data_IF_652656952241
#
_entry.id   IF_652656952241
#
_cell.length_a   1.000
_cell.length_b   1.000
_cell.length_c   1.000
_cell.angle_alpha   90.00
_cell.angle_beta   90.00
_cell.angle_gamma   90.00
#
_symmetry.space_group_name_H-M   'P 1'
#
loop_
_entity.id
_entity.type
_entity.pdbx_description
1 polymer ?
#
# COMPACT_ATOMS: atom_id res chain seq x y z
N UNK A 1 14.40 16.68 13.73
CA UNK A 1 14.42 15.81 13.28
C UNK A 1 15.23 16.16 11.99
N UNK A 2 16.68 15.13 11.50
CA UNK A 2 17.61 15.10 10.61
C UNK A 2 18.25 14.15 10.08
N UNK A 3 18.38 13.96 8.82
CA UNK A 3 19.17 12.91 8.17
C UNK A 3 19.92 13.36 7.50
N UNK A 4 20.90 13.10 7.67
CA UNK A 4 22.40 14.04 6.52
C UNK A 4 22.56 15.34 6.31
N UNK A 5 22.30 15.93 7.84
CA UNK A 5 22.34 17.21 7.46
C UNK A 5 21.26 17.93 6.90
N UNK A 6 20.00 17.44 6.29
CA UNK A 6 18.91 18.09 5.98
C UNK A 6 18.09 18.18 7.52
N UNK A 7 17.25 18.99 7.99
CA UNK A 7 16.38 19.27 8.72
C UNK A 7 15.12 19.04 7.85
N UNK A 8 13.93 18.68 8.95
CA UNK A 8 12.79 19.07 8.80
C UNK A 8 12.03 20.33 8.45
N UNK A 9 12.80 21.53 9.22
CA UNK A 9 12.00 22.58 9.08
C UNK A 9 12.76 23.22 7.36
N UNK A 10 14.03 22.80 6.94
CA UNK A 10 14.24 23.41 5.28
C UNK A 10 13.04 22.13 4.38
N UNK A 11 12.85 21.13 5.17
CA UNK A 11 11.79 20.35 3.95
C UNK A 11 10.36 20.73 4.13
N UNK A 12 10.20 21.44 5.30
CA UNK A 12 8.66 22.51 5.05
C UNK A 12 8.90 23.70 4.51
N UNK A 13 10.09 24.61 4.67
CA UNK A 13 10.27 25.80 3.73
C UNK A 13 10.22 25.70 2.47
N UNK A 14 10.85 24.36 1.86
CA UNK A 14 10.77 24.19 0.25
C UNK A 14 9.55 23.71 -0.19
N UNK A 15 8.32 22.60 0.57
CA UNK A 15 7.42 21.75 0.36
C UNK A 15 5.96 22.14 0.95
N UNK A 16 6.09 23.03 2.02
CA UNK A 16 4.75 23.09 3.07
C UNK A 16 3.78 23.69 1.56
N UNK A 17 3.63 24.89 0.89
CA UNK A 17 2.72 24.74 -0.40
C UNK A 17 2.38 23.83 -0.85
N UNK A 18 2.90 23.07 -1.63
CA UNK A 18 2.56 21.22 -1.86
C UNK A 18 2.20 20.97 -0.91
N UNK A 19 2.35 20.19 0.05
CA UNK A 19 1.43 19.80 1.01
C UNK A 19 0.55 20.45 1.26
N UNK A 20 -0.05 21.31 1.45
CA UNK A 20 -1.45 22.00 1.97
C UNK A 20 -2.31 21.87 0.51
N UNK A 21 -1.56 22.51 -0.62
CA UNK A 21 -2.27 22.14 -1.70
C UNK A 21 -2.47 20.53 -2.03
N UNK A 22 -2.06 19.42 -1.89
CA UNK A 22 -2.15 18.42 -1.71
C UNK A 22 -3.05 18.08 -0.77
N UNK A 23 -3.12 18.81 0.37
CA UNK A 23 -4.55 18.23 1.03
C UNK A 23 -3.82 17.06 2.20
N UNK A 24 -2.32 17.84 2.49
CA UNK A 24 -1.73 16.45 3.39
C UNK A 24 -2.10 16.97 5.00
N UNK A 25 -2.24 16.37 5.84
CA UNK A 25 -2.74 17.16 7.10
C UNK A 25 -1.25 16.77 7.89
N UNK A 26 -0.88 18.20 8.27
CA UNK A 26 0.07 18.73 9.21
C UNK A 26 1.15 17.62 10.22
N UNK A 27 -0.04 16.41 11.09
CA UNK A 27 0.34 15.80 11.55
C UNK A 27 1.17 14.72 10.77
N UNK A 28 0.77 14.50 9.56
CA UNK A 28 1.40 13.64 8.88
C UNK A 28 2.70 13.81 8.19
N UNK A 29 3.62 15.58 8.13
CA UNK A 29 4.34 15.79 7.84
C UNK A 29 5.54 15.33 8.32
N UNK A 30 5.79 15.04 9.74
CA UNK A 30 6.94 14.53 10.29
C UNK A 30 7.30 13.06 9.74
N UNK A 31 6.08 12.25 9.72
CA UNK A 31 6.62 10.89 9.03
C UNK A 31 6.54 10.98 8.02
N UNK A 32 6.06 11.35 6.69
CA UNK A 32 6.25 12.09 5.05
C UNK A 32 8.13 12.13 4.85
N UNK A 33 8.40 13.17 5.84
CA UNK A 33 9.77 13.61 5.83
C UNK A 33 10.54 11.98 6.41
N UNK A 34 10.12 11.37 7.29
CA UNK A 34 11.19 10.31 7.47
C UNK A 34 11.18 9.43 6.84
N UNK A 35 10.40 8.76 5.95
CA UNK A 35 10.02 8.17 5.21
C UNK A 35 10.45 8.67 3.81
N UNK A 36 10.63 10.15 3.69
CA UNK A 36 11.24 10.25 2.32
C UNK A 36 12.82 10.30 2.40
N UNK A 37 13.13 10.95 3.73
CA UNK A 37 15.03 10.81 3.61
C UNK A 37 15.39 9.27 3.78
N UNK A 38 14.88 8.58 4.24
CA UNK A 38 14.82 7.19 4.67
C UNK A 38 14.52 6.14 3.22
N UNK A 39 14.01 6.81 2.13
CA UNK A 39 13.59 6.01 0.73
C UNK A 39 12.68 4.76 1.81
N UNK A 40 11.46 5.04 2.87
CA UNK A 40 11.30 3.70 3.20
C UNK A 40 9.60 3.78 2.06
N UNK A 41 9.40 2.68 1.63
CA UNK A 41 8.17 2.45 0.63
C UNK A 41 7.94 1.54 1.33
N UNK A 42 6.79 1.44 2.31
CA UNK A 42 6.24 0.81 3.02
C UNK A 42 4.47 -0.20 2.82
N UNK A 43 4.27 1.19 2.10
CA UNK A 43 3.03 0.77 1.20
C UNK A 43 2.64 -1.44 0.84
N UNK A 44 3.27 -1.86 0.22
CA UNK A 44 3.50 -3.33 0.13
C UNK A 44 2.75 -3.75 1.06
N UNK A 45 3.15 -3.64 2.79
CA UNK A 45 3.32 -4.17 3.63
C UNK A 45 1.75 -3.78 4.03
N UNK A 46 0.74 -2.77 3.94
CA UNK A 46 -0.26 -2.48 4.27
C UNK A 46 -1.18 -2.57 3.29
N UNK A 47 -1.15 -2.42 1.69
CA UNK A 47 -2.48 -2.24 1.28
C UNK A 47 -2.01 -3.60 0.09
N UNK A 48 -2.55 -4.05 -0.69
CA UNK A 48 -2.56 -5.09 -2.07
C UNK A 48 -3.69 -4.08 -3.22
N UNK A 49 -3.05 -4.36 -4.32
CA UNK A 49 -4.02 -4.26 -5.46
C UNK A 49 -4.57 -5.41 -5.88
N UNK A 50 -6.35 -5.35 -6.18
CA UNK A 50 -7.10 -6.71 -6.72
C UNK A 50 -7.48 -6.07 -8.23
N UNK A 51 -7.66 -7.53 -8.66
CA UNK A 51 -7.99 -7.14 -10.15
C UNK A 51 -9.18 -8.04 -10.31
N UNK A 52 -10.47 -7.39 -10.01
CA UNK A 52 -11.74 -8.21 -10.40
C UNK A 52 -12.21 -8.38 -11.67
N UNK A 53 -12.31 -9.70 -12.66
CA UNK A 53 -12.75 -9.61 -13.99
C UNK A 53 -14.49 -9.49 -13.47
N UNK A 54 -14.94 -8.35 -14.43
CA UNK A 54 -16.32 -8.08 -14.59
C UNK A 54 -16.89 -7.95 -16.01
N UNK A 55 -18.38 -8.52 -16.34
CA UNK A 55 -18.83 -8.43 -17.42
C UNK A 55 -18.38 -7.06 -18.53
N UNK A 56 -17.82 -6.20 -17.53
CA UNK A 56 -17.61 -4.45 -18.49
C UNK A 56 -15.71 -4.49 -18.61
N UNK A 57 -15.36 -5.69 -18.26
CA UNK A 57 -13.60 -6.01 -17.99
C UNK A 57 -13.18 -5.65 -16.91
N UNK A 58 -11.92 -5.31 -16.95
CA UNK A 58 -11.24 -5.30 -15.31
C UNK A 58 -11.31 -4.33 -14.49
N UNK A 59 -12.16 -4.63 -13.03
CA UNK A 59 -11.67 -3.75 -12.17
C UNK A 59 -10.85 -3.91 -11.31
N UNK A 60 -10.24 -2.73 -11.26
CA UNK A 60 -8.87 -2.79 -9.73
C UNK A 60 -9.72 -1.81 -8.98
N UNK A 61 -9.23 -2.40 -7.70
CA UNK A 61 -9.54 -1.76 -6.34
C UNK A 61 -7.77 -2.13 -5.66
N UNK A 62 -7.66 -0.84 -4.57
CA UNK A 62 -6.82 -0.99 -3.48
C UNK A 62 -7.64 -1.67 -1.86
N UNK A 63 -7.12 -2.76 -1.69
CA UNK A 63 -7.03 -3.12 0.00
C UNK A 63 -6.82 -3.03 0.62
N UNK A 64 -6.83 -2.63 1.75
CA UNK A 64 -5.61 -2.40 3.29
C UNK A 64 -5.94 -4.18 3.96
N UNK A 65 -4.94 -4.50 3.81
CA UNK A 65 -4.84 -5.46 5.02
C UNK A 65 -4.20 -5.44 5.85
N UNK A 66 -4.40 -4.08 6.86
CA UNK A 66 -4.25 -3.90 8.24
C UNK A 66 -4.99 -2.92 8.42
N UNK A 67 -5.52 -2.90 9.54
CA UNK A 67 -6.75 -1.78 10.25
C UNK A 67 -5.24 -0.23 10.06
N UNK A 68 -6.20 0.99 9.54
CA UNK A 68 -5.81 1.95 9.19
C UNK A 68 -6.09 3.18 10.16
N UNK A 69 -5.65 3.32 11.37
CA UNK A 69 -5.99 4.19 12.46
C UNK A 69 -6.37 5.56 11.64
N UNK A 70 -7.09 6.37 11.73
CA UNK A 70 -7.53 7.79 11.06
C UNK A 70 -6.53 9.08 11.66
N UNK A 71 -6.10 8.29 12.81
CA UNK A 71 -5.86 9.66 13.77
C UNK A 71 -3.62 8.69 14.02
N UNK A 72 -3.77 7.84 12.95
CA UNK A 72 -1.82 7.45 13.15
C UNK A 72 -0.92 8.69 12.17
N UNK A 73 -0.19 8.92 12.76
CA UNK A 73 0.53 9.92 12.15
C UNK A 73 1.64 8.72 10.83
N UNK A 74 1.59 7.68 11.27
CA UNK A 74 2.71 7.10 10.55
C UNK A 74 1.40 6.48 9.08
N UNK A 75 0.49 7.22 8.91
CA UNK A 75 -0.47 6.43 8.09
C UNK A 75 -0.17 7.32 6.78
N UNK A 76 1.02 7.37 6.23
CA UNK A 76 1.06 8.16 5.37
C UNK A 76 2.07 7.15 4.36
N UNK A 77 2.50 6.63 2.70
CA UNK A 77 2.76 5.98 2.52
C UNK A 77 3.80 6.05 0.96
N UNK A 78 4.65 6.12 0.48
CA UNK A 78 5.56 6.36 -0.33
C UNK A 78 5.51 5.44 -1.40
N UNK A 79 4.83 5.86 -2.59
CA UNK A 79 4.96 4.89 -3.84
C UNK A 79 5.80 5.44 -4.78
N UNK A 80 6.27 4.77 -5.19
CA UNK A 80 7.66 5.38 -6.34
C UNK A 80 6.92 5.35 -7.70
N UNK A 81 7.03 6.11 -8.72
CA UNK A 81 7.05 6.34 -9.39
C UNK A 81 7.76 6.16 -10.60
N UNK A 82 8.12 4.28 -10.52
CA UNK A 82 8.54 4.15 -11.45
C UNK A 82 8.71 4.10 -13.18
N UNK A 83 7.90 4.55 -13.45
CA UNK A 83 7.37 5.03 -14.80
C UNK A 83 6.43 6.45 -14.69
N UNK A 84 7.58 7.59 -14.37
CA UNK A 84 7.37 9.32 -14.52
C UNK A 84 7.24 8.94 -16.42
N UNK A 85 6.37 9.76 -16.57
CA UNK A 85 5.73 10.22 -17.86
C UNK A 85 5.12 9.09 -18.61
N UNK A 86 3.27 9.75 -18.98
CA UNK A 86 2.53 9.88 -20.04
C UNK A 86 2.56 8.21 -20.12
N UNK A 87 1.66 7.45 -19.71
CA UNK A 87 1.28 6.00 -20.23
C UNK A 87 1.11 5.99 -21.56
N UNK A 88 0.75 6.52 -22.69
CA UNK A 88 0.85 6.69 -24.03
C UNK A 88 1.95 6.70 -24.66
N UNK A 89 2.88 6.84 -24.31
CA UNK A 89 4.54 7.05 -24.62
C UNK A 89 5.30 5.63 -23.90
N UNK A 90 4.82 5.25 -23.35
CA UNK A 90 5.82 4.24 -22.41
C UNK A 90 6.23 2.96 -23.27
N UNK A 91 4.97 2.45 -23.81
CA UNK A 91 5.10 1.32 -25.21
C UNK A 91 6.46 1.90 -26.11
N UNK A 92 6.08 2.52 -26.01
CA UNK A 92 7.16 3.76 -27.75
C UNK A 92 8.28 3.47 -27.05
N UNK A 93 8.31 4.18 -25.88
CA UNK A 93 10.47 4.10 -25.20
C UNK A 93 10.72 2.58 -25.37
N UNK A 94 9.96 1.54 -24.82
CA UNK A 94 9.96 0.35 -24.79
C UNK A 94 10.65 0.13 -25.72
N UNK A 95 10.17 -0.13 -26.60
CA UNK A 95 10.39 -0.12 -28.00
C UNK A 95 11.42 -0.12 -28.69
N UNK A 96 11.82 1.39 -28.30
CA UNK A 96 12.68 2.13 -29.05
C UNK A 96 14.23 1.82 -27.83
N UNK A 97 14.13 1.45 -26.40
CA UNK A 97 15.16 1.41 -25.66
C UNK A 97 15.52 -0.18 -24.91
N UNK A 98 15.49 -1.03 -25.58
CA UNK A 98 15.88 -3.01 -25.44
C UNK A 98 16.40 -2.52 -24.19
N UNK A 99 17.34 -1.62 -23.72
CA UNK A 99 17.65 -1.96 -22.22
C UNK A 99 17.39 -0.86 -21.04
N UNK A 100 16.26 -0.34 -21.29
CA UNK A 100 15.13 -0.38 -20.55
C UNK A 100 13.88 -1.35 -20.23
N UNK A 101 13.82 -2.34 -21.28
CA UNK A 101 12.99 -3.48 -21.31
C UNK A 101 13.70 -4.09 -20.18
N UNK A 102 14.64 -4.36 -20.12
CA UNK A 102 15.76 -5.46 -19.36
C UNK A 102 15.42 -4.78 -18.24
N UNK A 103 15.89 -3.70 -17.94
CA UNK A 103 15.22 -2.95 -16.46
C UNK A 103 14.05 -3.22 -15.76
N UNK A 104 13.75 -2.62 -16.71
CA UNK A 104 11.70 -3.06 -16.37
C UNK A 104 11.32 -4.27 -16.13
N UNK A 105 11.34 -5.60 -17.05
CA UNK A 105 11.43 -6.59 -16.30
C UNK A 105 11.98 -6.99 -15.24
N UNK A 106 13.26 -6.97 -14.98
CA UNK A 106 14.33 -7.16 -13.92
C UNK A 106 13.11 -6.81 -12.80
N UNK A 107 12.73 -5.27 -12.83
CA UNK A 107 12.21 -4.36 -11.67
C UNK A 107 10.51 -4.97 -11.58
N UNK A 108 9.88 -5.35 -12.21
CA UNK A 108 8.70 -6.02 -12.53
C UNK A 108 8.63 -7.17 -12.14
N UNK A 109 9.97 -8.07 -12.16
CA UNK A 109 10.16 -9.40 -11.53
C UNK A 109 9.48 -10.13 -12.80
N UNK A 110 9.25 -9.79 -14.18
CA UNK A 110 8.83 -10.82 -15.18
C UNK A 110 9.81 -11.48 -16.07
N UNK A 111 9.76 -12.70 -15.90
CA UNK A 111 10.53 -13.92 -16.52
C UNK A 111 10.49 -14.27 -17.43
N UNK A 112 11.57 -14.26 -18.55
CA UNK A 112 11.20 -14.47 -20.23
C UNK A 112 10.87 -15.84 -20.30
N UNK A 113 11.05 -16.87 -19.09
CA UNK A 113 10.77 -18.35 -19.12
C UNK A 113 8.99 -18.59 -19.33
N UNK A 114 8.50 -17.94 -20.40
CA UNK A 114 7.34 -18.17 -20.98
C UNK A 114 7.64 -19.27 -21.51
N UNK A 115 8.51 -20.55 -21.23
CA UNK A 115 8.04 -21.75 -21.78
C UNK A 115 7.62 -22.63 -20.99
N UNK A 116 5.96 -23.00 -20.76
CA UNK A 116 4.77 -23.67 -20.43
C UNK A 116 5.46 -24.26 -19.24
N UNK A 117 5.17 -23.75 -18.45
CA UNK A 117 5.44 -24.57 -16.53
C UNK A 117 4.53 -22.81 -15.88
N UNK A 118 3.23 -23.77 -16.08
CA UNK A 118 2.91 -22.59 -14.72
C UNK A 118 3.22 -23.26 -13.58
N UNK A 119 4.28 -22.58 -13.37
CA UNK A 119 5.10 -22.62 -11.89
C UNK A 119 3.90 -21.86 -10.60
N UNK A 120 3.38 -22.88 -10.10
CA UNK A 120 2.60 -22.32 -8.55
C UNK A 120 4.20 -21.65 -8.09
N UNK A 121 3.98 -20.04 -8.20
CA UNK A 121 4.49 -19.53 -7.39
C UNK A 121 3.44 -18.92 -6.60
N UNK A 122 3.29 -19.50 -5.34
CA UNK A 122 2.07 -19.54 -4.74
C UNK A 122 1.75 -17.96 -3.42
N UNK A 123 1.44 -16.94 -5.06
CA UNK A 123 0.91 -16.31 -4.96
C UNK A 123 -0.55 -16.54 -4.43
N UNK A 124 -0.65 -17.51 -3.15
CA UNK A 124 -1.82 -18.00 -2.52
C UNK A 124 -3.05 -16.64 -2.90
N UNK A 125 -3.72 -16.73 -4.17
CA UNK A 125 -4.93 -16.75 -4.80
C UNK A 125 -6.01 -17.84 -4.15
N UNK A 126 -6.51 -17.53 -2.88
CA UNK A 126 -7.37 -18.09 -1.91
C UNK A 126 -8.88 -17.53 -2.59
N UNK A 127 -9.55 -18.78 -3.41
CA UNK A 127 -10.42 -18.15 -3.93
C UNK A 127 -11.84 -17.35 -2.78
N UNK A 128 -11.82 -15.86 -3.12
CA UNK A 128 -12.07 -15.47 -1.80
C UNK A 128 -13.67 -15.70 -0.63
N UNK A 129 -14.25 -16.62 -1.21
CA UNK A 129 -15.02 -17.64 -0.20
C UNK A 129 -14.64 -17.81 1.08
N UNK A 130 -12.76 -18.41 1.13
CA UNK A 130 -12.42 -18.64 2.10
C UNK A 130 -12.21 -18.11 2.92
N UNK A 131 -11.28 -16.60 2.54
CA UNK A 131 -11.14 -15.94 3.28
C UNK A 131 -11.34 -15.34 4.28
N UNK A 132 -13.29 -14.77 3.49
CA UNK A 132 -14.21 -14.31 3.99
C UNK A 132 -14.99 -15.36 5.03
N UNK A 133 -15.07 -16.39 4.91
CA UNK A 133 -15.51 -17.26 6.28
C UNK A 133 -14.38 -17.41 7.32
N UNK A 134 -13.38 -17.51 6.95
CA UNK A 134 -12.43 -17.27 7.95
C UNK A 134 -12.50 -16.30 8.66
N UNK A 135 -12.24 -14.91 8.28
CA UNK A 135 -12.37 -13.74 8.74
C UNK A 135 -13.97 -13.85 9.81
N UNK A 136 -15.19 -14.18 9.26
CA UNK A 136 -16.19 -14.61 9.92
C UNK A 136 -15.87 -15.12 11.42
N UNK A 137 -15.39 -16.62 10.99
CA UNK A 137 -15.53 -17.59 12.09
C UNK A 137 -14.49 -17.18 13.21
N UNK A 138 -13.30 -16.03 12.68
CA UNK A 138 -12.96 -15.18 13.92
C UNK A 138 -13.21 -14.17 14.54
N UNK A 139 -14.53 -13.86 13.74
CA UNK A 139 -15.28 -12.83 14.53
C UNK A 139 -16.22 -13.34 15.64
N UNK A 140 -16.73 -14.74 15.35
CA UNK A 140 -17.86 -15.34 15.98
C UNK A 140 -16.70 -15.77 17.02
N UNK A 141 -15.59 -16.28 17.14
CA UNK A 141 -15.25 -17.25 18.37
C UNK A 141 -14.50 -15.74 19.63
N UNK A 142 -14.13 -14.78 18.72
CA UNK A 142 -13.70 -13.66 19.76
C UNK A 142 -15.23 -13.08 20.07
N UNK A 143 -15.94 -13.04 19.57
CA UNK A 143 -17.25 -12.50 20.68
C UNK A 143 -17.82 -13.93 21.42
N UNK A 144 -17.24 -15.43 21.12
CA UNK A 144 -17.60 -15.64 21.96
C UNK A 144 -16.62 -16.17 23.91
N UNK A 145 -15.26 -15.93 23.23
CA UNK A 145 -14.13 -15.59 24.65
C UNK A 145 -14.50 -14.23 25.52
N UNK A 146 -15.36 -13.69 24.95
CA UNK A 146 -15.92 -12.03 25.49
C UNK A 146 -17.05 -12.16 26.69
N UNK A 147 -17.43 -13.75 26.74
CA UNK A 147 -18.74 -13.72 27.96
C UNK A 147 -18.09 -14.08 29.26
N UNK A 148 -16.98 -13.69 29.56
CA UNK A 148 -16.56 -13.99 30.87
C UNK A 148 -15.35 -12.85 31.83
N UNK A 149 -16.05 -11.56 31.33
CA UNK A 149 -15.58 -10.41 31.99
C UNK A 149 -16.77 -9.46 32.00
N UNK A 150 -17.99 -9.99 32.63
CA UNK A 150 -18.63 -9.72 33.94
C UNK A 150 -18.12 -8.18 34.36
N UNK A 151 -18.02 -6.85 33.70
CA UNK A 151 -18.00 -5.35 34.53
C UNK A 151 -19.78 -4.93 35.19
N UNK A 152 -19.15 -5.12 36.41
CA UNK A 152 -20.78 -4.56 37.00
C UNK A 152 -20.81 -2.83 36.77
N UNK A 153 -22.15 -2.66 36.00
CA UNK A 153 -22.69 -1.18 35.56
C UNK A 153 -22.41 -0.92 37.41
N UNK A 154 -22.24 0.25 37.57
CA UNK A 154 -22.30 0.79 39.09
C UNK A 154 -23.39 2.23 38.08
N UNK A 155 -25.13 1.42 38.82
CA UNK A 155 -26.06 2.65 39.09
C UNK A 155 -25.47 3.12 40.01
N UNK A 156 -25.99 4.71 40.56
CA UNK A 156 -26.08 5.43 41.87
C UNK A 156 -25.50 7.37 41.71
N UNK A 157 -26.52 7.77 41.55
CA UNK A 157 -26.87 9.14 42.12
C UNK A 157 -25.83 9.96 42.25
#
# INVERSE_FOLDING_TARGET
MEFGGYHFEHFLQGHKDQLEAGGIPPELWGSLYSKLMQQTFDAGNYFRILCEEAEDGRNWSVLATKDLHPVDEYNVFLIDHAWTFRPHQARAQLEELPQLVERMKSLLDINDDNGGSESDTENEVTTDEQECQKVEQQQLNASSTNSEFSVPRKEGY
#
